data_IF_337304597984
#
_entry.id   IF_337304597984
#
_cell.length_a   1.000
_cell.length_b   1.000
_cell.length_c   1.000
_cell.angle_alpha   90.00
_cell.angle_beta   90.00
_cell.angle_gamma   90.00
#
_symmetry.space_group_name_H-M   'P 1'
#
loop_
_entity.id
_entity.type
_entity.pdbx_description
1 polymer ?
#
# COMPACT_ATOMS: atom_id res chain seq x y z
N UNK A 1 0.63 27.95 -1.91
CA UNK A 1 1.89 27.04 -2.22
C UNK A 1 1.10 25.38 -1.65
N UNK A 2 0.22 25.20 -0.68
CA UNK A 2 -1.03 23.97 -0.75
C UNK A 2 -1.91 23.09 -1.96
N UNK A 3 -1.88 24.12 -2.81
CA UNK A 3 -2.76 23.36 -3.66
C UNK A 3 -1.92 22.45 -4.20
N UNK A 4 -0.30 22.10 -4.48
CA UNK A 4 -0.15 21.15 -4.90
C UNK A 4 0.54 19.79 -4.22
N UNK A 5 0.19 20.41 -3.30
CA UNK A 5 0.54 19.17 -2.06
C UNK A 5 -0.04 17.80 -1.93
N UNK A 6 -1.38 17.57 -2.21
CA UNK A 6 -1.76 16.11 -2.11
C UNK A 6 -1.71 15.68 -3.84
N UNK A 7 -1.02 16.15 -4.68
CA UNK A 7 -0.73 15.54 -6.46
C UNK A 7 0.51 15.43 -5.55
N UNK A 8 1.63 16.02 -5.10
CA UNK A 8 3.17 15.55 -4.87
C UNK A 8 2.92 14.14 -3.65
N UNK A 9 2.06 14.14 -2.60
CA UNK A 9 1.90 12.80 -2.22
C UNK A 9 1.12 11.52 -2.65
N UNK A 10 -0.06 11.80 -3.45
CA UNK A 10 -0.05 10.75 -4.69
C UNK A 10 1.15 9.89 -5.54
N UNK A 11 2.21 11.07 -5.64
CA UNK A 11 3.44 11.25 -6.56
C UNK A 11 4.53 10.32 -5.44
N UNK A 12 4.41 10.58 -4.25
CA UNK A 12 4.98 9.61 -3.25
C UNK A 12 3.99 8.61 -2.64
N UNK A 13 2.65 8.12 -2.88
CA UNK A 13 2.50 7.31 -3.36
C UNK A 13 2.84 5.98 -4.06
N UNK A 14 2.58 6.95 -5.28
CA UNK A 14 3.01 5.54 -6.37
C UNK A 14 4.97 5.05 -5.99
N UNK A 15 5.81 6.25 -5.49
CA UNK A 15 7.23 5.74 -5.39
C UNK A 15 7.25 5.14 -5.19
N UNK A 16 6.71 5.17 -3.92
CA UNK A 16 6.51 3.85 -2.26
C UNK A 16 6.30 2.75 -2.47
N UNK A 17 4.48 2.37 -3.70
CA UNK A 17 4.76 1.18 -3.84
C UNK A 17 5.52 0.84 -5.20
N UNK A 18 5.94 1.36 -6.22
CA UNK A 18 7.13 0.74 -6.92
C UNK A 18 8.00 -0.01 -6.44
N UNK A 19 8.90 0.77 -5.21
CA UNK A 19 10.06 0.64 -4.84
C UNK A 19 9.75 -0.48 -3.71
N UNK A 20 8.97 -0.28 -3.17
CA UNK A 20 8.54 -1.93 -2.37
C UNK A 20 8.34 -3.20 -3.41
N UNK A 21 7.71 -2.64 -4.82
CA UNK A 21 7.20 -4.22 -5.24
C UNK A 21 7.89 -4.61 -6.11
N UNK A 22 8.74 -3.69 -7.13
CA UNK A 22 9.85 -3.82 -7.84
C UNK A 22 10.94 -3.84 -7.86
N UNK A 23 11.42 -3.53 -6.90
CA UNK A 23 12.96 -3.22 -5.98
C UNK A 23 13.01 -4.35 -4.94
N UNK A 24 12.02 -3.89 -3.54
CA UNK A 24 12.62 -4.47 -2.49
C UNK A 24 11.96 -5.76 -2.35
N UNK A 25 10.52 -6.03 -2.77
CA UNK A 25 10.52 -7.54 -2.37
C UNK A 25 11.04 -8.23 -3.06
N UNK A 26 11.72 -8.02 -5.14
CA UNK A 26 12.78 -8.83 -5.52
C UNK A 26 13.76 -9.39 -5.23
N UNK A 27 14.63 -8.05 -4.48
CA UNK A 27 15.82 -8.01 -3.87
C UNK A 27 15.68 -9.00 -3.06
N UNK A 28 14.86 -8.72 -1.98
CA UNK A 28 14.88 -9.84 -0.83
C UNK A 28 14.54 -11.23 -1.25
N UNK A 29 13.75 -11.09 -2.03
CA UNK A 29 13.98 -12.87 -2.33
C UNK A 29 14.76 -13.84 -2.99
N UNK A 30 15.69 -12.64 -3.56
CA UNK A 30 17.14 -13.22 -4.57
C UNK A 30 18.44 -13.18 -2.92
N UNK A 31 18.01 -12.22 -2.37
CA UNK A 31 19.30 -12.35 -1.46
C UNK A 31 18.98 -13.59 -0.39
N UNK A 32 17.89 -13.62 0.45
CA UNK A 32 17.78 -14.22 1.62
C UNK A 32 17.11 -15.52 1.18
N UNK A 33 16.81 -15.76 0.04
CA UNK A 33 16.25 -17.44 -0.74
C UNK A 33 14.68 -17.35 0.43
N UNK A 34 13.57 -18.41 0.28
CA UNK A 34 12.98 -18.85 0.58
C UNK A 34 12.56 -18.86 1.84
N UNK A 35 13.48 -19.60 2.16
CA UNK A 35 13.06 -19.96 3.71
C UNK A 35 13.50 -18.58 5.00
N UNK A 36 14.10 -17.18 4.24
CA UNK A 36 14.14 -16.08 5.53
C UNK A 36 13.57 -14.95 5.03
N UNK A 37 13.03 -15.22 3.62
CA UNK A 37 12.35 -13.52 2.83
C UNK A 37 11.19 -13.24 3.32
N UNK A 38 10.12 -15.16 3.74
CA UNK A 38 8.94 -14.98 4.23
C UNK A 38 9.10 -14.24 6.10
N UNK A 39 10.06 -14.35 6.61
CA UNK A 39 10.21 -14.13 7.98
C UNK A 39 10.22 -12.50 7.98
N UNK A 40 11.05 -12.45 6.89
CA UNK A 40 11.86 -10.98 6.86
C UNK A 40 10.44 -9.44 6.14
N UNK A 41 10.02 -10.28 4.91
CA UNK A 41 8.52 -9.46 5.07
C UNK A 41 7.38 -9.48 5.82
N UNK A 42 6.88 -10.32 6.60
CA UNK A 42 6.46 -10.24 7.52
C UNK A 42 6.02 -9.29 8.51
N UNK A 43 7.61 -8.61 8.99
CA UNK A 43 8.33 -7.36 9.54
C UNK A 43 8.43 -6.40 8.74
N UNK A 44 7.81 -6.29 7.57
CA UNK A 44 8.01 -4.96 6.29
C UNK A 44 6.82 -4.18 6.00
N UNK A 45 5.88 -5.47 5.91
CA UNK A 45 4.51 -5.11 5.27
C UNK A 45 3.54 -4.52 6.43
N UNK A 46 3.64 -4.76 7.96
CA UNK A 46 2.86 -3.83 8.30
C UNK A 46 3.82 -2.06 8.60
N UNK A 47 4.72 -2.14 8.54
CA UNK A 47 5.40 -0.22 8.32
C UNK A 47 5.08 0.07 6.91
N UNK A 48 4.92 -0.53 5.39
CA UNK A 48 4.33 -0.51 4.12
C UNK A 48 2.98 0.23 4.37
N UNK A 49 2.05 -0.94 4.77
CA UNK A 49 0.70 -0.21 4.50
C UNK A 49 0.67 0.60 5.66
N UNK A 50 1.36 0.74 7.24
CA UNK A 50 1.23 1.90 7.90
C UNK A 50 1.67 3.29 7.02
N UNK A 51 3.02 3.25 6.14
CA UNK A 51 3.40 4.42 5.30
C UNK A 51 2.54 5.04 4.21
N UNK A 52 1.66 4.24 4.07
CA UNK A 52 0.43 4.16 2.67
C UNK A 52 -0.74 5.28 3.49
N UNK A 53 -0.85 4.50 4.60
CA UNK A 53 -2.10 4.95 5.47
C UNK A 53 -1.73 6.65 5.96
N UNK A 54 -0.58 6.92 6.28
CA UNK A 54 -0.59 8.20 6.62
C UNK A 54 -0.40 8.89 5.70
N UNK A 55 0.29 8.46 4.74
CA UNK A 55 0.25 9.42 3.50
C UNK A 55 -1.27 9.75 2.64
N UNK A 56 -2.04 8.57 2.88
CA UNK A 56 -3.09 9.03 2.46
C UNK A 56 -4.01 9.90 3.30
N UNK A 57 -4.09 10.33 4.69
CA UNK A 57 -4.84 10.48 6.07
C UNK A 57 -3.94 11.84 5.36
N UNK A 58 -2.72 12.16 5.19
CA UNK A 58 -2.12 13.32 5.09
C UNK A 58 -2.67 14.26 3.43
N UNK A 59 -2.25 13.24 2.65
CA UNK A 59 -2.79 13.51 1.37
C UNK A 59 -4.74 14.33 1.84
N UNK A 60 -5.98 13.51 2.38
CA UNK A 60 -7.06 13.50 2.64
C UNK A 60 -6.85 15.17 3.56
N UNK A 61 -6.57 15.28 4.35
CA UNK A 61 -6.13 16.41 5.38
C UNK A 61 -5.80 17.94 4.43
N UNK A 62 -4.94 18.00 3.47
CA UNK A 62 -4.42 18.41 2.57
C UNK A 62 -5.27 19.14 1.27
N UNK A 63 -5.90 18.06 0.98
CA UNK A 63 -6.79 17.84 0.21
C UNK A 63 -7.81 18.97 0.36
N UNK A 64 -8.75 18.70 1.25
CA UNK A 64 -9.82 19.68 2.11
C UNK A 64 -9.44 20.92 2.55
N UNK A 65 -8.20 21.14 2.91
CA UNK A 65 -7.91 22.61 3.30
C UNK A 65 -7.74 23.43 1.44
N UNK A 66 -7.32 22.26 0.57
CA UNK A 66 -7.33 23.15 -1.13
C UNK A 66 -8.44 22.52 -1.93
N UNK A 67 -9.29 22.45 -1.24
CA UNK A 67 -10.40 21.95 -1.96
C UNK A 67 -10.47 21.39 -3.00
N UNK A 68 -9.66 20.67 -2.77
CA UNK A 68 -9.12 19.99 -4.25
C UNK A 68 -10.10 18.04 -4.38
N UNK A 69 -11.28 18.60 -4.50
CA UNK A 69 -12.49 17.12 -4.30
C UNK A 69 -11.95 16.12 -5.10
N UNK A 70 -11.20 15.69 -6.25
CA UNK A 70 -11.06 15.15 -6.90
C UNK A 70 -9.96 14.20 -5.82
N UNK A 71 -8.69 14.94 -5.39
CA UNK A 71 -7.79 14.43 -4.66
C UNK A 71 -8.41 13.90 -3.33
N UNK A 72 -9.26 14.57 -3.41
CA UNK A 72 -9.88 14.08 -1.64
C UNK A 72 -10.14 12.34 -1.52
N UNK A 73 -11.13 12.18 -2.84
CA UNK A 73 -11.31 10.92 -3.15
C UNK A 73 -10.34 9.69 -3.19
N UNK A 74 -9.47 9.96 -3.82
CA UNK A 74 -8.37 9.77 -4.14
C UNK A 74 -7.15 9.79 -3.35
N UNK A 75 -6.87 10.25 -2.38
CA UNK A 75 -6.29 9.63 -0.95
C UNK A 75 -7.27 9.22 0.16
N UNK A 76 -8.70 9.44 0.09
CA UNK A 76 -9.32 8.34 0.68
C UNK A 76 -9.64 6.96 0.37
N UNK A 77 -9.51 6.82 -0.79
CA UNK A 77 -9.50 5.45 -1.15
C UNK A 77 -8.09 4.86 -0.98
N UNK A 78 -6.94 5.68 -0.98
CA UNK A 78 -4.94 4.95 -0.43
C UNK A 78 -5.59 4.75 1.33
N UNK A 79 -6.18 6.02 2.24
CA UNK A 79 -6.37 5.32 3.80
C UNK A 79 -7.03 3.73 3.08
N UNK A 80 -8.17 4.04 3.28
CA UNK A 80 -9.33 2.98 3.03
C UNK A 80 -8.57 1.66 2.94
N UNK A 81 -8.33 1.23 1.30
CA UNK A 81 -7.28 0.36 1.18
C UNK A 81 -6.49 0.08 1.95
N UNK A 82 -5.34 0.92 2.03
CA UNK A 82 -4.31 1.03 2.80
C UNK A 82 -4.56 0.19 4.43
N UNK A 83 -5.76 0.67 4.93
CA UNK A 83 -6.11 0.36 6.38
C UNK A 83 -6.45 -1.22 5.96
N UNK A 84 -7.65 -1.64 4.89
CA UNK A 84 -7.92 -2.78 4.99
C UNK A 84 -6.79 -4.03 5.03
N UNK A 85 -6.13 -3.30 3.68
CA UNK A 85 -4.78 -4.42 3.49
C UNK A 85 -3.51 -4.57 4.83
N UNK A 86 -3.41 -3.94 5.65
CA UNK A 86 -3.22 -3.91 7.18
C UNK A 86 -4.09 -4.66 7.52
N UNK A 87 -4.81 -4.58 8.41
CA UNK A 87 -5.92 -5.51 8.85
C UNK A 87 -5.93 -7.21 8.30
N UNK A 88 -5.74 -7.55 6.93
CA UNK A 88 -5.01 -8.37 6.62
C UNK A 88 -4.14 -9.25 6.89
N UNK A 89 -3.37 -8.76 7.11
CA UNK A 89 -1.63 -9.18 7.50
C UNK A 89 -1.92 -10.37 8.75
N UNK A 90 -2.73 -9.97 9.74
CA UNK A 90 -2.69 -11.31 10.75
C UNK A 90 -3.39 -12.32 10.06
N UNK A 91 -4.43 -12.26 9.50
CA UNK A 91 -4.95 -13.60 9.03
C UNK A 91 -4.22 -14.37 7.50
N UNK A 92 -3.34 -13.41 6.84
CA UNK A 92 -2.63 -13.78 6.04
C UNK A 92 -1.31 -14.72 6.52
N UNK A 93 -0.90 -14.46 7.48
CA UNK A 93 0.03 -14.74 8.34
C UNK A 93 -0.21 -16.20 8.90
N UNK A 94 -1.55 -16.03 9.69
CA UNK A 94 -1.83 -17.07 10.54
C UNK A 94 -2.23 -18.47 9.12
N UNK A 95 -2.63 -17.85 8.20
CA UNK A 95 -3.11 -18.69 7.07
C UNK A 95 -1.60 -19.65 6.49
N UNK A 96 -0.40 -18.50 6.37
CA UNK A 96 0.32 -19.59 6.36
C UNK A 96 1.00 -20.31 7.09
N UNK A 97 1.24 -19.81 8.36
CA UNK A 97 1.74 -20.72 9.48
C UNK A 97 0.48 -21.83 9.69
N UNK A 98 -0.22 -21.74 9.44
CA UNK A 98 -1.51 -23.50 9.39
C UNK A 98 -1.52 -24.01 8.17
N UNK A 99 -0.30 -23.74 7.11
CA UNK A 99 -0.52 -24.52 5.75
C UNK A 99 -1.89 -24.38 5.06
N UNK A 100 -1.98 -23.44 5.26
CA UNK A 100 -3.82 -23.19 4.29
C UNK A 100 -3.46 -22.55 3.29
N UNK A 101 -3.11 -23.25 2.10
CA UNK A 101 -2.27 -22.37 1.51
C UNK A 101 -3.43 -21.98 0.07
N UNK A 102 -5.11 -22.68 0.36
CA UNK A 102 -6.06 -21.39 -0.05
C UNK A 102 -6.39 -20.72 0.15
N UNK A 103 -6.54 -20.65 1.92
CA UNK A 103 -6.86 -19.21 2.14
C UNK A 103 -5.98 -18.35 2.37
N UNK A 104 -4.51 -18.59 2.67
CA UNK A 104 -3.66 -17.98 1.92
C UNK A 104 -3.54 -17.02 0.74
N UNK A 105 -3.33 -17.54 -0.18
CA UNK A 105 -3.65 -17.37 -1.78
C UNK A 105 -4.85 -16.61 -1.77
N UNK A 106 -6.16 -16.42 -1.32
CA UNK A 106 -7.52 -15.40 -1.23
C UNK A 106 -6.90 -14.40 -0.67
N UNK A 107 -6.50 -14.55 0.82
CA UNK A 107 -5.77 -13.43 1.28
C UNK A 107 -5.12 -12.26 0.44
N UNK A 108 -3.69 -12.90 0.30
CA UNK A 108 -2.77 -12.19 -0.44
C UNK A 108 -3.10 -11.81 -1.66
N UNK A 109 -3.86 -12.43 -2.54
CA UNK A 109 -4.53 -11.70 -3.51
C UNK A 109 -5.22 -10.60 -3.47
N UNK A 110 -5.87 -10.44 -2.64
CA UNK A 110 -7.02 -9.34 -1.75
C UNK A 110 -6.27 -8.09 -1.35
N UNK A 111 -4.90 -8.45 -0.67
CA UNK A 111 -4.46 -7.36 -0.26
C UNK A 111 -3.30 -7.28 -1.81
N UNK A 112 -2.97 -7.63 -2.28
CA UNK A 112 -2.15 -7.37 -4.05
C UNK A 112 -3.30 -5.93 -4.94
N UNK A 113 -4.22 -7.17 -5.31
CA UNK A 113 -5.10 -5.99 -5.68
C UNK A 113 -5.63 -4.67 -4.86
N UNK A 114 -5.86 -4.69 -3.86
CA UNK A 114 -6.30 -3.62 -3.09
C UNK A 114 -4.90 -2.84 -3.40
N UNK A 115 -3.52 -2.99 -3.50
CA UNK A 115 -2.42 -2.11 -3.06
C UNK A 115 -2.56 -1.70 -4.96
N UNK A 116 -2.56 -2.22 -5.87
CA UNK A 116 -3.10 -2.18 -7.40
C UNK A 116 -3.50 -1.16 -7.60
N UNK A 117 -4.68 -1.31 -7.20
CA UNK A 117 -5.87 -0.32 -7.03
C UNK A 117 -5.86 1.02 -6.34
N UNK A 118 -4.64 1.23 -5.22
CA UNK A 118 -4.22 2.30 -4.39
C UNK A 118 -3.43 2.98 -5.43
N UNK A 119 -2.19 1.89 -6.62
CA UNK A 119 -1.26 2.25 -7.21
C UNK A 119 -2.50 2.95 -8.82
N UNK A 120 -3.10 2.48 -9.36
CA UNK A 120 -4.20 3.16 -10.08
C UNK A 120 -4.83 4.24 -10.14
N UNK A 121 -5.47 4.52 -8.81
CA UNK A 121 -6.13 5.93 -8.85
C UNK A 121 -5.17 7.08 -8.01
N UNK A 122 -4.06 6.71 -7.64
CA UNK A 122 -2.73 8.04 -7.90
C UNK A 122 -2.05 7.86 -8.52
N UNK A 123 -1.97 6.98 -9.67
CA UNK A 123 -1.45 7.51 -11.07
C UNK A 123 -2.51 8.79 -11.21
N UNK A 124 -3.20 7.94 -11.92
CA UNK A 124 -5.16 8.88 -11.93
C UNK A 124 -4.27 10.45 -11.42
N UNK A 125 -4.72 10.48 -10.16
CA UNK A 125 -4.59 11.88 -9.72
C UNK A 125 -3.04 12.42 -9.49
N UNK A 126 -2.45 12.06 -10.75
CA UNK A 126 -0.82 12.47 -11.37
C UNK A 126 -1.47 13.69 -12.37
N UNK A 127 -2.55 13.24 -13.23
CA UNK A 127 -2.73 13.46 -14.47
C UNK A 127 -4.14 14.51 -14.20
N UNK A 128 -4.21 14.54 -13.44
CA UNK A 128 -5.58 15.91 -12.96
C UNK A 128 -5.12 16.87 -12.13
#
# INVERSE_FOLDING_TARGET
MTSNLPTFLNGLVVGVILFQTAVIAPTVFRSLGPDQAGPFLRKVFPKFFVVLVVMGTAGAISALASDASYQLWICLVTLTLGLLAYLLIPMTNKSRDEVNEKLFKKLHNASVLMTVLILVVNLFGLAL
#
